data_IF_940032602142
#
_entry.id   IF_940032602142
#
_cell.length_a   1.000
_cell.length_b   1.000
_cell.length_c   1.000
_cell.angle_alpha   90.00
_cell.angle_beta   90.00
_cell.angle_gamma   90.00
#
_symmetry.space_group_name_H-M   'P 1'
#
loop_
_entity.id
_entity.type
_entity.pdbx_description
1 polymer ?
#
# COMPACT_ATOMS: atom_id res chain seq x y z
N UNK A 1 -2.34 12.45 -18.58
CA UNK A 1 -1.46 12.30 -18.37
C UNK A 1 -0.88 12.49 -16.79
N UNK A 2 -1.08 11.40 -16.34
CA UNK A 2 -0.69 11.75 -14.87
C UNK A 2 1.18 11.78 -14.85
N UNK A 3 1.92 12.42 -13.84
CA UNK A 3 2.93 12.91 -13.61
C UNK A 3 3.37 12.01 -13.58
N UNK A 4 3.59 10.35 -12.92
CA UNK A 4 3.95 8.88 -12.97
C UNK A 4 4.54 8.10 -14.44
N UNK A 5 3.24 8.64 -15.10
CA UNK A 5 3.22 8.64 -16.67
C UNK A 5 4.07 9.12 -17.56
N UNK A 6 4.39 10.16 -17.37
CA UNK A 6 5.70 10.94 -18.09
C UNK A 6 6.92 10.54 -17.20
N UNK A 7 7.01 9.81 -16.03
CA UNK A 7 8.39 9.55 -14.95
C UNK A 7 8.81 8.01 -15.38
N UNK A 8 7.81 7.85 -16.22
CA UNK A 8 7.84 6.39 -16.11
C UNK A 8 7.57 5.00 -14.98
N UNK A 9 6.88 5.74 -13.69
CA UNK A 9 6.81 5.50 -12.81
C UNK A 9 5.34 4.52 -12.77
N UNK A 10 5.89 2.91 -12.03
CA UNK A 10 4.72 2.77 -12.05
C UNK A 10 3.84 2.13 -10.43
N UNK A 11 2.85 2.43 -10.41
CA UNK A 11 2.07 2.86 -9.23
C UNK A 11 0.88 1.86 -9.24
N UNK A 12 0.62 1.68 -7.61
CA UNK A 12 -0.47 0.55 -7.42
C UNK A 12 -1.05 0.94 -6.47
N UNK A 13 -3.11 0.92 -6.56
CA UNK A 13 -3.78 1.02 -5.69
C UNK A 13 -4.44 0.46 -4.88
N UNK A 14 -3.78 0.31 -3.81
CA UNK A 14 -4.16 -1.53 -2.70
C UNK A 14 -5.47 -1.00 -1.93
N UNK A 15 -6.90 -0.90 -2.45
CA UNK A 15 -8.50 -0.71 -1.16
C UNK A 15 -9.05 -1.28 -1.33
N UNK A 16 -9.49 -1.35 -0.45
CA UNK A 16 -10.84 -2.25 -0.05
C UNK A 16 -11.72 -2.48 -1.32
N UNK A 17 -12.56 -3.46 -1.32
CA UNK A 17 -13.73 -3.50 -2.11
C UNK A 17 -13.24 -3.84 -4.01
N UNK A 18 -12.05 -4.19 -3.86
CA UNK A 18 -11.38 -4.37 -5.37
C UNK A 18 -11.04 -5.51 -5.19
N UNK A 19 -10.19 -6.75 -6.30
CA UNK A 19 -10.40 -8.01 -6.69
C UNK A 19 -9.11 -8.22 -5.98
N UNK A 20 -8.76 -8.76 -4.91
CA UNK A 20 -7.38 -9.13 -4.60
C UNK A 20 -6.61 -10.21 -5.05
N UNK A 21 -7.04 -10.72 -6.82
CA UNK A 21 -6.41 -11.33 -7.16
C UNK A 21 -5.93 -10.20 -8.13
N UNK A 22 -6.10 -9.13 -8.37
CA UNK A 22 -6.01 -7.95 -9.61
C UNK A 22 -4.49 -7.18 -8.61
N UNK A 23 -4.59 -7.15 -6.86
CA UNK A 23 -3.69 -6.61 -6.36
C UNK A 23 -2.31 -7.19 -6.07
N UNK A 24 -2.74 -8.68 -5.90
CA UNK A 24 -1.92 -9.77 -5.95
C UNK A 24 -0.79 -9.78 -7.22
N UNK A 25 -1.38 -9.73 -8.26
CA UNK A 25 -0.86 -9.80 -9.78
C UNK A 25 0.42 -8.51 -9.81
N UNK A 26 -0.38 -7.25 -9.50
CA UNK A 26 -0.06 -5.81 -10.15
C UNK A 26 1.44 -5.94 -8.78
N UNK A 27 1.30 -6.30 -7.59
CA UNK A 27 2.15 -6.23 -6.60
C UNK A 27 3.18 -7.27 -7.03
N UNK A 28 2.68 -8.30 -7.31
CA UNK A 28 4.05 -9.40 -7.49
C UNK A 28 4.78 -8.67 -9.34
N UNK A 29 4.22 -8.36 -10.02
CA UNK A 29 4.76 -7.40 -11.18
C UNK A 29 5.96 -6.64 -11.07
N UNK A 30 5.84 -5.78 -9.37
CA UNK A 30 6.72 -5.13 -9.09
C UNK A 30 6.05 -3.21 -9.29
N UNK A 31 6.12 -2.85 -7.85
CA UNK A 31 5.71 -0.94 -8.04
C UNK A 31 6.33 -0.53 -7.42
N UNK A 32 6.84 1.21 -7.57
CA UNK A 32 7.55 2.06 -7.11
C UNK A 32 6.68 2.75 -6.24
N UNK A 33 5.32 2.62 -6.31
CA UNK A 33 4.62 3.30 -5.43
C UNK A 33 3.38 2.62 -4.93
N UNK A 34 3.08 2.36 -3.72
CA UNK A 34 1.17 1.79 -3.30
C UNK A 34 0.67 2.69 -2.81
N UNK A 35 -0.15 3.28 -2.82
CA UNK A 35 -1.28 4.10 -2.07
C UNK A 35 -2.48 2.49 -1.81
N UNK A 36 -2.74 2.87 -0.83
CA UNK A 36 -4.19 2.34 -0.36
C UNK A 36 -4.48 2.34 1.20
N UNK A 37 -5.43 2.25 1.35
CA UNK A 37 -6.36 2.10 2.88
C UNK A 37 -5.84 0.81 4.15
N UNK A 38 -5.47 1.37 5.04
CA UNK A 38 -4.61 0.42 5.98
C UNK A 38 -4.99 -1.08 6.09
N UNK A 39 -5.76 -1.27 6.29
CA UNK A 39 -6.36 -2.83 6.21
C UNK A 39 -6.11 -3.82 4.69
N UNK A 40 -6.24 -2.85 3.49
CA UNK A 40 -6.01 -4.31 2.23
C UNK A 40 -4.11 -4.03 2.26
N UNK A 41 -3.51 -2.59 2.91
CA UNK A 41 -2.08 -2.26 2.82
C UNK A 41 -1.90 -3.85 3.87
N UNK A 42 -2.03 -3.50 4.85
CA UNK A 42 -1.95 -4.90 5.76
C UNK A 42 -1.92 -5.92 5.46
N UNK A 43 -2.95 -6.66 4.90
CA UNK A 43 -3.06 -7.80 4.72
C UNK A 43 -2.04 -8.51 3.79
N UNK A 44 -1.82 -7.33 2.16
CA UNK A 44 -0.97 -7.83 1.47
C UNK A 44 0.53 -7.96 1.57
N UNK A 45 0.98 -6.92 3.20
CA UNK A 45 2.38 -7.42 3.65
C UNK A 45 2.49 -8.55 4.44
N UNK A 46 1.19 -8.86 5.40
CA UNK A 46 1.09 -10.49 5.61
C UNK A 46 1.52 -11.37 5.13
N UNK A 47 0.53 -11.03 3.33
CA UNK A 47 0.64 -12.51 2.45
C UNK A 47 1.95 -12.06 1.75
N UNK A 48 2.99 -11.45 1.95
CA UNK A 48 4.13 -10.79 1.58
C UNK A 48 3.93 -11.40 -0.16
N UNK A 49 2.98 -10.24 -0.93
CA UNK A 49 2.77 -9.83 -1.74
C UNK A 49 3.39 -8.36 -1.82
N UNK A 50 3.37 -7.25 -1.01
CA UNK A 50 3.66 -6.60 -0.51
C UNK A 50 5.05 -6.08 0.04
N UNK A 51 5.92 -6.68 -0.74
CA UNK A 51 7.35 -6.52 -0.02
C UNK A 51 8.28 -5.17 0.94
N UNK A 52 7.98 -5.31 2.24
CA UNK A 52 8.34 -3.78 2.39
C UNK A 52 9.56 -3.70 3.23
N UNK A 53 10.65 -4.90 2.49
CA UNK A 53 12.59 -4.31 2.66
C UNK A 53 12.96 -3.81 2.03
N UNK A 54 12.54 -2.91 0.97
CA UNK A 54 13.15 -1.80 0.35
C UNK A 54 12.33 -0.62 0.20
N UNK A 55 11.42 -0.52 1.33
CA UNK A 55 10.87 0.43 1.21
C UNK A 55 11.99 1.99 1.96
N UNK A 56 11.89 2.81 1.19
CA UNK A 56 12.96 4.28 1.71
C UNK A 56 11.79 5.22 2.20
N UNK A 57 9.99 5.14 2.25
CA UNK A 57 9.57 6.05 2.74
C UNK A 57 8.16 5.92 2.70
N UNK A 58 7.51 5.67 3.97
CA UNK A 58 6.32 5.99 4.53
C UNK A 58 5.68 7.24 4.52
N UNK A 59 4.58 7.35 3.71
CA UNK A 59 3.64 8.39 4.29
C UNK A 59 2.31 8.13 4.63
N UNK A 60 1.89 8.63 5.86
CA UNK A 60 0.44 8.74 7.17
C UNK A 60 0.11 9.65 6.33
N UNK A 61 -1.16 9.57 5.82
CA UNK A 61 -2.46 10.61 5.56
C UNK A 61 -3.25 10.35 6.38
N UNK A 62 -3.66 11.77 6.92
CA UNK A 62 -5.23 11.85 8.17
C UNK A 62 -4.42 11.01 9.14
N UNK A 63 -2.81 10.75 9.90
CA UNK A 63 -2.71 9.77 10.65
C UNK A 63 -3.24 9.98 11.89
N UNK A 64 -4.17 11.00 12.10
CA UNK A 64 -4.87 11.00 13.45
C UNK A 64 -6.27 10.36 13.66
N UNK A 65 -6.92 10.57 12.45
CA UNK A 65 -7.89 9.44 11.93
C UNK A 65 -7.57 8.13 11.78
N UNK A 66 -6.62 7.48 11.46
CA UNK A 66 -6.16 6.32 11.44
C UNK A 66 -5.75 6.17 12.87
N UNK A 67 -5.11 6.81 13.81
CA UNK A 67 -5.52 5.98 15.29
C UNK A 67 -6.53 6.27 15.67
N UNK A 68 -7.62 6.97 15.44
CA UNK A 68 -8.74 6.93 16.37
C UNK A 68 -9.39 5.76 15.59
N UNK A 69 -9.19 5.49 14.20
CA UNK A 69 -10.41 4.44 13.84
C UNK A 69 -9.81 2.91 13.84
N UNK A 70 -8.69 2.81 14.93
CA UNK A 70 -7.99 2.08 15.53
C UNK A 70 -6.87 1.10 15.07
N UNK A 71 -6.40 1.60 13.95
CA UNK A 71 -5.51 1.31 13.10
C UNK A 71 -4.34 1.21 13.38
N UNK A 72 -3.89 1.46 14.83
CA UNK A 72 -2.40 1.42 15.27
C UNK A 72 -1.97 0.60 15.17
N UNK A 73 -2.41 -0.47 15.79
CA UNK A 73 -1.73 -1.77 15.30
C UNK A 73 -1.07 -2.79 13.70
N UNK A 74 -2.00 -1.92 12.85
CA UNK A 74 -1.52 -2.29 11.51
C UNK A 74 -0.50 -1.19 11.38
N UNK A 75 -0.77 -0.19 11.55
CA UNK A 75 0.52 0.56 11.62
C UNK A 75 2.09 0.11 11.65
N UNK A 76 1.81 -0.25 13.64
CA UNK A 76 2.99 -0.65 14.19
C UNK A 76 3.81 -1.87 13.17
N UNK A 77 2.40 -2.80 12.69
CA UNK A 77 3.03 -4.22 12.00
C UNK A 77 3.78 -3.82 10.74
N UNK A 78 3.81 -3.02 10.25
CA UNK A 78 3.96 -1.88 8.87
C UNK A 78 5.52 -1.22 9.08
N UNK A 79 6.22 -0.95 10.36
CA UNK A 79 6.90 -0.56 11.43
C UNK A 79 8.17 -1.31 11.78
#
# INVERSE_FOLDING_TARGET
>A
MALGDYMNVQCHACIGGTNVGEDIRKLDYGQHIVSGTPGRVADMIRRRHLRTRHIKMLVLDEADELLNRGFREQIYDVY
#
